data_IF_882705389926
#
_entry.id   IF_882705389926
#
_cell.length_a   1.000
_cell.length_b   1.000
_cell.length_c   1.000
_cell.angle_alpha   90.00
_cell.angle_beta   90.00
_cell.angle_gamma   90.00
#
_symmetry.space_group_name_H-M   'P 1'
#
loop_
_entity.id
_entity.type
_entity.pdbx_description
1 polymer ?
#
# COMPACT_ATOMS: atom_id res chain seq x y z
N UNK A 1 0.63 -16.93 28.49
CA UNK A 1 1.78 -16.87 27.35
C UNK A 1 1.77 -15.37 27.22
N UNK A 2 2.36 -15.03 26.67
CA UNK A 2 2.29 -13.37 27.20
C UNK A 2 2.92 -13.15 25.50
N UNK A 3 1.61 -13.63 24.23
CA UNK A 3 2.19 -13.11 22.99
C UNK A 3 2.58 -11.81 22.66
N UNK A 4 3.69 -12.07 21.76
CA UNK A 4 4.05 -10.41 21.62
C UNK A 4 3.66 -9.75 20.72
N UNK A 5 3.25 -9.11 20.83
CA UNK A 5 2.21 -8.15 20.13
C UNK A 5 2.90 -7.95 18.34
N UNK A 6 2.06 -8.60 17.45
CA UNK A 6 2.47 -8.67 15.96
C UNK A 6 2.36 -6.62 15.56
N UNK A 7 3.29 -6.60 14.72
CA UNK A 7 2.83 -5.66 14.15
C UNK A 7 3.05 -5.01 12.30
N UNK A 8 1.95 -4.30 12.01
CA UNK A 8 2.06 -4.09 10.50
C UNK A 8 1.79 -2.95 9.74
N UNK A 9 2.31 -2.80 8.75
CA UNK A 9 2.67 -1.55 7.43
C UNK A 9 1.54 -1.82 7.51
N UNK A 10 0.51 -0.67 6.50
CA UNK A 10 -0.23 -0.44 5.98
C UNK A 10 -0.37 1.04 5.14
N UNK A 11 0.22 0.89 3.92
CA UNK A 11 0.61 1.87 2.49
C UNK A 11 -1.03 2.01 2.17
N UNK A 12 -1.01 3.67 1.79
CA UNK A 12 -2.99 4.35 1.13
C UNK A 12 -3.90 4.19 2.33
N UNK A 13 -3.05 4.61 3.75
CA UNK A 13 -4.22 4.21 4.53
C UNK A 13 -5.07 5.68 5.07
N UNK A 14 -5.06 6.77 4.44
CA UNK A 14 -5.67 7.87 4.41
C UNK A 14 -7.41 7.49 4.20
N UNK A 15 -8.11 6.65 3.53
CA UNK A 15 -8.88 5.83 2.69
C UNK A 15 -9.27 4.40 2.22
N UNK A 16 -10.55 4.38 1.98
CA UNK A 16 -11.30 3.21 1.61
C UNK A 16 -10.63 1.91 2.32
N UNK A 17 -9.97 0.91 1.31
CA UNK A 17 -9.55 -0.73 2.02
C UNK A 17 -8.22 0.09 2.89
N UNK A 18 -7.39 0.67 2.59
CA UNK A 18 -6.27 1.26 3.60
C UNK A 18 -6.94 1.37 5.02
N UNK A 19 -7.92 2.53 4.95
CA UNK A 19 -8.14 2.39 6.19
C UNK A 19 -8.64 1.73 7.22
N UNK A 20 -9.64 1.09 6.16
CA UNK A 20 -10.49 -0.45 7.32
C UNK A 20 -9.56 -1.70 7.54
N UNK A 21 -8.46 -1.31 6.53
CA UNK A 21 -7.57 -2.78 6.85
C UNK A 21 -6.55 -2.38 8.68
N UNK A 22 -6.59 -0.86 8.59
CA UNK A 22 -5.54 -0.11 10.11
C UNK A 22 -7.04 -0.24 10.72
N UNK A 23 -7.94 -0.09 10.84
CA UNK A 23 -8.99 -0.46 11.98
C UNK A 23 -9.06 -2.45 12.10
N UNK A 24 -8.88 -2.83 10.96
CA UNK A 24 -8.97 -4.10 11.12
C UNK A 24 -7.70 -4.64 11.88
N UNK A 25 -6.56 -4.75 11.27
CA UNK A 25 -5.52 -5.31 11.96
C UNK A 25 -5.29 -4.30 13.64
N UNK A 26 -6.32 -3.71 13.89
CA UNK A 26 -6.14 -2.68 15.52
C UNK A 26 -7.03 -3.79 16.06
N UNK A 27 -8.36 -3.97 15.43
CA UNK A 27 -9.35 -5.05 15.84
C UNK A 27 -8.74 -6.40 16.93
N UNK A 28 -7.75 -7.02 15.54
CA UNK A 28 -6.90 -8.34 15.58
C UNK A 28 -5.81 -8.09 17.04
N UNK A 29 -5.16 -6.80 17.57
CA UNK A 29 -4.38 -6.49 18.57
C UNK A 29 -3.36 -6.45 17.85
N UNK A 30 -3.00 -6.30 16.60
CA UNK A 30 -1.68 -5.54 15.84
C UNK A 30 -1.37 -3.76 16.42
N UNK A 31 -0.45 -3.71 16.26
CA UNK A 31 0.04 -2.14 16.34
C UNK A 31 0.11 -1.94 14.48
N UNK A 32 -0.03 -0.81 14.16
CA UNK A 32 -0.26 -0.40 12.84
C UNK A 32 0.90 0.86 12.44
N UNK A 33 1.28 1.01 11.40
CA UNK A 33 2.21 1.80 11.28
C UNK A 33 1.24 2.10 9.56
N UNK A 34 0.47 3.03 9.82
CA UNK A 34 -0.45 3.61 8.90
C UNK A 34 0.13 5.11 7.88
N UNK A 35 0.57 4.77 6.11
CA UNK A 35 0.96 5.78 5.86
C UNK A 35 0.03 5.86 4.59
N UNK A 36 0.37 7.76 4.29
CA UNK A 36 -0.29 7.79 2.96
C UNK A 36 0.70 9.43 2.50
N UNK A 37 0.35 10.00 1.71
CA UNK A 37 0.19 11.06 1.74
C UNK A 37 -0.57 12.59 2.58
N UNK A 38 -0.67 12.05 3.39
CA UNK A 38 -1.36 13.07 4.30
C UNK A 38 -2.58 12.24 4.98
N UNK A 39 -1.96 12.28 6.39
CA UNK A 39 -2.73 11.67 7.35
C UNK A 39 -2.29 12.69 8.90
N UNK A 40 -3.60 12.87 9.54
CA UNK A 40 -3.93 13.57 10.35
C UNK A 40 -3.15 12.38 11.63
N UNK A 41 -2.13 12.86 13.05
CA UNK A 41 -1.84 12.07 14.09
C UNK A 41 -3.45 11.28 14.55
N UNK A 42 -3.19 9.70 14.46
CA UNK A 42 -3.85 8.75 15.40
C UNK A 42 -3.64 8.96 17.26
N UNK A 43 -4.92 9.22 18.12
CA UNK A 43 -4.56 9.07 18.86
C UNK A 43 -4.51 8.03 19.88
N UNK A 44 -4.89 6.57 18.60
CA UNK A 44 -4.91 5.53 19.35
C UNK A 44 -2.90 5.22 19.62
N UNK A 45 -2.72 4.80 20.68
CA UNK A 45 -1.34 4.46 20.92
C UNK A 45 -0.52 3.26 19.97
N UNK A 46 -1.52 2.55 19.78
CA UNK A 46 -1.17 1.00 18.96
C UNK A 46 -0.96 1.46 17.17
N UNK A 47 -1.14 2.68 16.95
CA UNK A 47 -1.30 3.15 15.13
C UNK A 47 -0.24 4.34 15.21
N UNK A 48 0.73 4.03 14.27
CA UNK A 48 1.81 5.16 14.32
C UNK A 48 1.55 5.73 12.91
N UNK A 49 1.25 6.87 12.63
CA UNK A 49 0.84 7.49 11.38
C UNK A 49 2.18 8.24 10.79
N UNK A 50 2.82 7.85 9.58
CA UNK A 50 3.98 8.34 8.82
C UNK A 50 3.06 9.01 7.57
N UNK A 51 3.46 10.41 7.36
CA UNK A 51 3.04 10.99 5.82
C UNK A 51 4.02 10.90 5.35
N UNK A 52 4.22 10.61 4.03
CA UNK A 52 4.65 10.66 3.26
C UNK A 52 4.17 10.31 1.84
N UNK A 53 4.58 10.88 0.55
CA UNK A 53 4.55 10.08 -0.80
C UNK A 53 5.27 8.64 -1.20
N UNK A 54 4.93 7.84 -1.19
CA UNK A 54 5.42 6.55 -1.49
C UNK A 54 6.21 6.21 -2.98
N UNK A 55 6.12 7.71 -3.61
CA UNK A 55 6.39 7.48 -5.12
C UNK A 55 7.97 8.27 -4.56
N UNK A 56 8.13 8.89 -3.76
CA UNK A 56 9.52 9.69 -3.67
C UNK A 56 10.39 8.91 -3.24
N UNK A 57 11.83 8.78 -3.26
CA UNK A 57 12.43 8.24 -3.28
C UNK A 57 13.33 8.22 -1.64
N UNK A 58 13.47 6.90 -1.28
CA UNK A 58 13.74 6.63 0.01
C UNK A 58 12.85 6.92 1.23
N UNK A 59 11.26 7.00 0.90
CA UNK A 59 10.43 7.70 1.89
C UNK A 59 10.27 6.30 2.74
N UNK A 60 9.77 5.06 1.38
CA UNK A 60 9.75 3.76 1.73
C UNK A 60 10.54 3.35 2.87
N UNK A 61 12.17 3.63 2.89
CA UNK A 61 12.66 3.48 3.74
C UNK A 61 12.01 4.10 5.11
N UNK A 62 12.20 5.79 5.06
CA UNK A 62 11.82 5.89 6.52
C UNK A 62 10.54 5.48 6.95
N UNK A 63 9.13 5.08 6.13
CA UNK A 63 8.11 4.67 6.88
C UNK A 63 8.92 3.13 7.58
N UNK A 64 9.77 2.22 6.80
CA UNK A 64 10.39 0.98 7.48
C UNK A 64 10.68 1.87 8.87
N UNK A 65 11.72 2.47 9.04
CA UNK A 65 12.53 3.15 9.93
C UNK A 65 11.71 3.06 11.19
N UNK A 66 11.04 4.35 10.56
CA UNK A 66 9.60 5.07 11.94
C UNK A 66 9.02 3.67 12.62
N UNK A 67 8.60 3.05 11.93
CA UNK A 67 7.78 1.81 12.22
C UNK A 67 9.17 0.55 13.30
N UNK A 68 10.14 0.01 13.10
CA UNK A 68 11.20 -0.22 13.80
C UNK A 68 11.47 0.21 15.18
N UNK A 69 11.40 1.87 14.78
CA UNK A 69 12.21 2.73 16.02
C UNK A 69 10.69 3.06 17.01
N UNK A 70 9.52 2.71 16.66
CA UNK A 70 8.39 3.10 17.62
C UNK A 70 8.11 1.10 18.11
N UNK A 71 8.09 0.52 17.50
CA UNK A 71 7.42 -1.12 18.03
C UNK A 71 8.76 -2.13 17.92
N UNK A 72 9.94 -2.02 17.29
CA UNK A 72 10.47 -2.97 17.50
C UNK A 72 10.69 -3.99 16.75
N UNK A 73 9.33 -4.07 15.81
CA UNK A 73 9.57 -5.14 14.61
C UNK A 73 8.52 -4.94 13.31
N UNK A 74 8.29 -5.77 12.42
CA UNK A 74 7.38 -5.99 11.41
C UNK A 74 6.99 -6.81 10.91
N UNK A 75 5.96 -7.78 11.21
CA UNK A 75 5.14 -8.94 11.10
C UNK A 75 4.34 -9.19 9.52
N UNK A 76 3.76 -8.08 9.50
CA UNK A 76 2.97 -7.79 8.16
C UNK A 76 3.07 -6.53 7.05
N UNK A 77 3.49 -6.23 6.28
CA UNK A 77 3.63 -5.41 4.76
C UNK A 77 2.36 -5.53 4.18
N UNK A 78 1.88 -4.41 3.92
CA UNK A 78 0.33 -4.44 3.09
C UNK A 78 0.72 -3.64 2.11
N UNK A 79 1.39 -3.68 1.23
CA UNK A 79 1.30 -2.54 0.16
C UNK A 79 -0.23 -2.71 -0.73
N UNK A 80 -1.09 -1.55 -0.26
CA UNK A 80 -2.22 -1.37 -0.63
C UNK A 80 -2.06 0.28 -1.82
N UNK A 81 -1.19 1.16 -1.29
CA UNK A 81 -1.06 2.28 -2.29
C UNK A 81 -0.96 2.22 -3.91
N UNK A 82 -1.67 2.53 -4.05
CA UNK A 82 -1.62 2.59 -5.72
C UNK A 82 -2.46 3.19 -6.65
N UNK A 83 -2.14 3.79 -7.28
CA UNK A 83 -2.58 4.44 -8.65
C UNK A 83 -3.09 3.77 -9.80
N UNK A 84 -4.41 4.53 -10.60
CA UNK A 84 -4.21 4.24 -12.10
C UNK A 84 -4.56 5.37 -12.22
N UNK A 85 -3.55 5.37 -13.89
CA UNK A 85 -3.91 6.64 -14.99
C UNK A 85 -5.08 6.02 -16.07
N UNK A 86 -6.18 6.24 -16.03
CA UNK A 86 -6.99 5.57 -17.72
C UNK A 86 -7.07 6.56 -18.26
N UNK A 87 -6.18 6.63 -19.49
CA UNK A 87 -6.83 7.39 -20.76
C UNK A 87 -7.21 6.24 -21.56
N UNK A 88 -8.41 7.19 -22.52
CA UNK A 88 -8.86 5.98 -23.75
C UNK A 88 -8.09 5.62 -24.85
N UNK A 89 -7.88 4.16 -25.15
CA UNK A 89 -7.23 3.42 -25.99
C UNK A 89 -6.75 4.55 -26.95
N UNK A 90 -7.37 5.10 -27.86
CA UNK A 90 -7.21 5.93 -28.91
C UNK A 90 -6.35 7.00 -28.68
N UNK A 91 -5.98 7.43 -27.71
CA UNK A 91 -5.74 8.63 -27.11
C UNK A 91 -4.28 8.46 -25.93
N UNK A 92 -3.53 7.16 -26.15
CA UNK A 92 -2.66 6.37 -25.38
C UNK A 92 -1.05 7.17 -26.17
N UNK A 93 -1.52 8.09 -26.77
CA UNK A 93 -0.41 9.08 -27.08
C UNK A 93 0.12 10.66 -26.14
N UNK A 94 -1.38 10.59 -25.46
CA UNK A 94 -1.37 11.61 -24.58
C UNK A 94 -0.92 11.31 -23.41
N UNK A 95 -0.58 9.85 -23.01
CA UNK A 95 -0.07 9.59 -22.00
C UNK A 95 1.46 10.42 -21.68
N UNK A 96 1.58 10.66 -20.67
CA UNK A 96 2.39 11.91 -20.34
C UNK A 96 3.74 11.38 -19.87
N UNK A 97 4.68 11.93 -19.77
CA UNK A 97 5.83 11.17 -18.87
C UNK A 97 5.53 11.91 -17.38
N UNK A 98 4.67 12.43 -16.40
CA UNK A 98 3.59 12.78 -15.71
C UNK A 98 2.79 11.73 -14.99
N UNK A 99 2.34 11.10 -16.14
CA UNK A 99 1.41 10.09 -16.18
C UNK A 99 2.33 8.60 -15.61
N UNK A 100 3.36 8.65 -16.70
CA UNK A 100 4.21 7.52 -16.26
C UNK A 100 4.70 7.43 -14.68
N UNK A 101 5.35 8.37 -14.59
CA UNK A 101 6.36 8.88 -12.81
C UNK A 101 5.36 8.98 -11.96
N UNK A 102 4.08 9.29 -12.06
CA UNK A 102 3.08 8.64 -11.34
C UNK A 102 2.59 7.17 -10.97
N UNK A 103 2.32 7.06 -11.91
CA UNK A 103 2.14 5.38 -11.73
C UNK A 103 2.83 4.64 -11.30
N UNK A 104 4.45 4.82 -12.08
CA UNK A 104 5.56 3.86 -11.66
C UNK A 104 6.38 4.31 -10.10
N UNK A 105 5.79 5.28 -9.93
CA UNK A 105 6.59 6.12 -8.39
C UNK A 105 5.90 5.22 -7.82
N UNK A 106 4.47 5.47 -7.39
CA UNK A 106 3.56 4.78 -6.54
C UNK A 106 3.54 3.35 -6.85
N UNK A 107 3.43 2.57 -7.47
CA UNK A 107 3.00 1.50 -8.24
C UNK A 107 4.31 -0.14 -7.76
N UNK A 108 5.30 0.98 -8.38
CA UNK A 108 6.56 -0.16 -8.87
C UNK A 108 7.68 0.64 -7.34
N UNK A 109 8.42 1.69 -7.42
CA UNK A 109 8.83 2.56 -6.29
C UNK A 109 8.53 2.42 -4.75
N UNK A 110 7.52 2.75 -4.61
CA UNK A 110 6.57 2.69 -3.59
C UNK A 110 6.56 1.38 -2.64
N UNK A 111 6.12 -0.10 -3.43
CA UNK A 111 6.22 -1.01 -3.60
C UNK A 111 7.67 -1.44 -3.02
N UNK A 112 8.34 -1.28 -4.07
CA UNK A 112 9.97 -2.08 -3.89
C UNK A 112 10.59 -1.08 -2.73
N UNK A 113 10.48 -0.50 -2.19
CA UNK A 113 11.23 0.53 -1.43
C UNK A 113 10.48 0.12 0.24
N UNK A 114 9.74 0.03 0.40
CA UNK A 114 8.36 -0.62 1.60
C UNK A 114 8.83 -2.04 1.80
N UNK A 115 8.87 -2.93 0.65
CA UNK A 115 9.07 -4.12 0.74
C UNK A 115 10.56 -4.50 0.88
N UNK A 116 11.67 -4.13 0.27
CA UNK A 116 13.02 -4.10 0.27
C UNK A 116 13.45 -3.80 2.32
N UNK A 117 12.63 -2.92 2.68
CA UNK A 117 13.46 -2.74 4.37
C UNK A 117 12.02 -4.10 4.76
N UNK A 118 10.70 -3.63 4.92
CA UNK A 118 10.15 -4.80 5.46
C UNK A 118 10.42 -6.20 5.60
N UNK A 119 10.73 -6.60 3.87
CA UNK A 119 11.62 -7.95 4.28
C UNK A 119 12.53 -8.04 4.61
N UNK A 120 13.75 -7.35 4.80
CA UNK A 120 15.26 -7.31 5.50
C UNK A 120 14.90 -7.30 7.26
N UNK A 121 13.54 -6.50 7.62
CA UNK A 121 13.47 -6.38 8.80
C UNK A 121 12.48 -7.99 9.34
N UNK A 122 12.04 -8.81 8.66
CA UNK A 122 11.20 -10.10 8.57
C UNK A 122 12.19 -11.12 8.77
N UNK A 123 13.59 -11.41 7.85
CA UNK A 123 14.67 -11.79 8.02
C UNK A 123 15.34 -12.02 8.89
N UNK A 124 15.97 -10.61 9.89
CA UNK A 124 16.13 -10.58 10.83
C UNK A 124 16.23 -10.94 12.07
N UNK A 125 15.21 -11.81 12.26
CA UNK A 125 14.43 -12.46 13.18
C UNK A 125 13.98 -13.57 12.79
N UNK A 126 13.28 -14.63 13.93
CA UNK A 126 13.07 -15.78 13.90
C UNK A 126 11.84 -15.84 13.46
N UNK A 127 10.52 -16.42 12.66
CA UNK A 127 9.23 -16.52 12.31
C UNK A 127 8.85 -15.69 11.10
N UNK A 128 9.65 -14.78 10.58
CA UNK A 128 9.58 -14.48 9.56
C UNK A 128 8.14 -13.13 9.40
N UNK A 129 7.39 -13.38 8.39
CA UNK A 129 6.19 -12.37 7.76
C UNK A 129 6.04 -12.58 6.59
N UNK A 130 4.82 -11.54 6.69
CA UNK A 130 3.56 -11.67 5.41
C UNK A 130 3.61 -10.53 4.57
N UNK A 131 3.66 -10.59 3.32
CA UNK A 131 3.81 -9.42 2.43
C UNK A 131 2.57 -9.46 1.51
N UNK A 132 1.51 -8.87 1.82
CA UNK A 132 0.36 -8.59 0.95
C UNK A 132 0.62 -7.66 -0.13
N UNK A 133 0.58 -7.71 -1.19
CA UNK A 133 -0.03 -6.65 -2.29
C UNK A 133 -1.54 -6.24 -3.41
N UNK A 134 -1.85 -5.12 -3.11
CA UNK A 134 -3.36 -5.46 -3.02
C UNK A 134 -2.99 -4.48 -4.89
N UNK A 135 -3.78 -5.77 -6.10
CA UNK A 135 -4.34 -5.26 -7.23
C UNK A 135 -5.53 -5.35 -7.85
N UNK A 136 -5.96 -4.29 -8.60
CA UNK A 136 -6.97 -3.85 -9.47
C UNK A 136 -7.01 -4.75 -10.48
N UNK A 137 -8.31 -5.57 -10.85
CA UNK A 137 -8.26 -6.35 -12.36
C UNK A 137 -9.57 -5.96 -12.52
N UNK A 138 -9.36 -5.23 -13.74
CA UNK A 138 -10.65 -4.28 -14.85
C UNK A 138 -11.07 -5.45 -15.76
N UNK A 139 -12.26 -5.89 -15.57
CA UNK A 139 -12.73 -6.65 -16.67
C UNK A 139 -13.50 -5.14 -17.80
N UNK A 140 -12.68 -4.86 -18.18
CA UNK A 140 -13.63 -4.16 -19.65
C UNK A 140 -14.86 -5.08 -20.13
N UNK A 141 -16.19 -4.87 -19.46
CA UNK A 141 -17.16 -5.45 -20.50
C UNK A 141 -17.12 -5.46 -21.56
N UNK A 142 -17.14 -6.25 -22.33
CA UNK A 142 -17.13 -6.82 -23.93
C UNK A 142 -18.39 -5.65 -24.26
N UNK A 143 -18.90 -4.80 -24.72
CA UNK A 143 -19.93 -3.97 -25.46
C UNK A 143 -20.51 -4.96 -26.29
N UNK A 144 -21.51 -5.98 -26.11
CA UNK A 144 -22.31 -6.75 -26.60
C UNK A 144 -22.37 -5.96 -27.69
N UNK A 145 -21.60 -6.85 -28.69
CA UNK A 145 -22.09 -6.44 -30.39
C UNK A 145 -23.89 -6.39 -30.65
N UNK A 146 -24.19 -5.28 -31.22
CA UNK A 146 -25.30 -5.10 -31.41
C UNK A 146 -25.82 -6.39 -32.11
N UNK A 147 -26.89 -7.76 -32.27
CA UNK A 147 -26.70 -8.52 -32.79
C UNK A 147 -27.85 -7.97 -33.90
N UNK A 148 -27.38 -8.38 -35.26
CA UNK A 148 -27.74 -7.83 -36.33
C UNK A 148 -29.14 -7.91 -36.48
N UNK A 149 -30.47 -7.08 -36.69
CA UNK A 149 -31.95 -7.48 -36.67
C UNK A 149 -32.11 -9.06 -37.89
N UNK A 150 -32.21 -9.69 -37.78
CA UNK A 150 -32.90 -10.60 -38.86
C UNK A 150 -33.66 -10.28 -39.75
N UNK A 151 -33.44 -10.41 -41.07
CA UNK A 151 -34.29 -9.94 -42.35
C UNK A 151 -35.33 -10.72 -42.09
#
# INVERSE_FOLDING_TARGET
>A
MNTVQKVAIVTGASRGIGAALVSAYRELGYAVTATARTLDESSDPGVLTVSGDVSEPGVGARIVDATLDRFGRIDTLVNNAWVFASKPFTDFTDFTDEDYDLVTGVNLRGFFETSRGAVAAMLSRDGGGHVVNLRAWSTTPTRSRPQPSPR
#
